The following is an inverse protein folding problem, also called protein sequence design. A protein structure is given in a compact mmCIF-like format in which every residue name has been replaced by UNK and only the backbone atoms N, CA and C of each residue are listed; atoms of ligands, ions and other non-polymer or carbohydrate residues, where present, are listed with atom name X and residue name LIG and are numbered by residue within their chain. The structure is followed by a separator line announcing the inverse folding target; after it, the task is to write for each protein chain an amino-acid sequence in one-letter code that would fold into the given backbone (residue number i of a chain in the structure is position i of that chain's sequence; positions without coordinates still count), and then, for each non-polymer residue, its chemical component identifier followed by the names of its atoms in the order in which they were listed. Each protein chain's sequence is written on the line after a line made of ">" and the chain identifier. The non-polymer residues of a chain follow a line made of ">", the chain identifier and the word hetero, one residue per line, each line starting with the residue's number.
data_IF_677850352514
#
_entry.id   IF_677850352514
#
_cell.length_a   1.000
_cell.length_b   1.000
_cell.length_c   1.000
_cell.angle_alpha   90.00
_cell.angle_beta   90.00
_cell.angle_gamma   90.00
#
_symmetry.space_group_name_H-M   'P 1'
#
loop_
_entity.id
_entity.type
_entity.pdbx_description
1 polymer ?
#
# COMPACT_ATOMS: atom_id res chain seq x y z
N UNK A 1 0.90 -28.25 -32.42
CA UNK A 1 0.91 -26.38 -32.75
C UNK A 1 1.70 -25.19 -31.77
N UNK A 2 2.34 -24.76 -32.53
CA UNK A 2 3.57 -23.84 -31.87
C UNK A 2 2.23 -22.76 -31.36
N UNK A 3 2.24 -22.24 -30.11
CA UNK A 3 1.47 -21.21 -29.46
C UNK A 3 2.49 -19.91 -29.82
N UNK A 4 1.61 -18.69 -30.55
CA UNK A 4 2.57 -18.16 -30.56
C UNK A 4 2.80 -16.85 -29.04
N UNK A 5 4.62 -16.88 -28.94
CA UNK A 5 5.23 -17.10 -27.81
C UNK A 5 4.19 -15.58 -27.10
N UNK A 6 4.08 -14.90 -28.17
CA UNK A 6 2.78 -13.47 -27.14
C UNK A 6 1.99 -13.79 -26.94
N UNK A 7 0.99 -14.91 -27.44
CA UNK A 7 -0.36 -14.96 -26.88
C UNK A 7 -0.12 -16.18 -25.26
N UNK A 8 1.10 -17.08 -25.22
CA UNK A 8 1.16 -17.45 -24.08
C UNK A 8 1.55 -16.44 -23.22
N UNK A 9 2.49 -15.04 -23.77
CA UNK A 9 3.03 -14.07 -22.83
C UNK A 9 1.39 -13.08 -21.98
N UNK A 10 0.66 -13.00 -23.24
CA UNK A 10 -0.87 -12.29 -22.61
C UNK A 10 -1.78 -13.00 -22.01
N UNK A 11 -1.41 -14.46 -21.98
CA UNK A 11 -2.30 -15.28 -20.69
C UNK A 11 -1.97 -15.16 -19.61
N UNK A 12 -0.35 -15.87 -19.87
CA UNK A 12 -0.11 -15.31 -18.17
C UNK A 12 -0.07 -13.74 -17.66
N UNK A 13 -0.43 -12.83 -18.62
CA UNK A 13 -0.54 -11.64 -17.83
C UNK A 13 -2.10 -11.34 -17.68
N UNK A 14 -2.97 -11.87 -18.41
CA UNK A 14 -4.53 -11.82 -18.36
C UNK A 14 -4.70 -12.59 -17.18
N UNK A 15 -3.78 -13.85 -16.28
CA UNK A 15 -4.15 -14.76 -15.28
C UNK A 15 -3.74 -13.62 -14.23
N UNK A 16 -2.69 -13.46 -14.48
CA UNK A 16 -1.87 -12.67 -13.28
C UNK A 16 -2.84 -11.38 -12.93
N UNK A 17 -3.61 -10.73 -13.73
CA UNK A 17 -4.46 -9.63 -13.99
C UNK A 17 -5.97 -9.82 -12.69
N UNK A 18 -6.56 -11.07 -13.63
CA UNK A 18 -7.70 -11.96 -13.15
C UNK A 18 -7.64 -11.76 -11.49
N UNK A 19 -6.21 -12.36 -11.29
CA UNK A 19 -6.13 -13.04 -9.69
C UNK A 19 -5.48 -12.05 -8.61
N UNK A 20 -5.48 -10.67 -9.52
CA UNK A 20 -4.34 -9.58 -8.87
C UNK A 20 -6.16 -8.74 -7.88
N UNK A 21 -6.70 -8.65 -9.32
CA UNK A 21 -8.13 -8.14 -9.18
C UNK A 21 -8.70 -8.38 -8.08
N UNK A 22 -9.24 -9.82 -8.14
CA UNK A 22 -9.48 -11.00 -6.92
C UNK A 22 -9.33 -10.46 -5.61
N UNK A 23 -8.13 -10.30 -5.79
CA UNK A 23 -7.32 -9.92 -4.25
C UNK A 23 -7.56 -8.29 -4.15
N UNK A 24 -7.22 -7.67 -5.08
CA UNK A 24 -7.25 -6.26 -4.72
C UNK A 24 -9.06 -6.03 -4.40
N UNK A 25 -9.88 -6.71 -4.43
CA UNK A 25 -11.45 -6.62 -4.47
C UNK A 25 -11.76 -7.05 -2.95
N UNK A 26 -10.96 -8.03 -2.50
CA UNK A 26 -10.60 -7.94 -0.67
C UNK A 26 -10.24 -6.66 -0.05
N UNK A 27 -9.34 -6.67 -0.32
CA UNK A 27 -8.67 -5.56 -0.10
C UNK A 27 -9.03 -4.05 0.19
N UNK A 28 -9.87 -3.74 -1.03
CA UNK A 28 -10.49 -2.62 -1.36
C UNK A 28 -11.90 -2.52 -0.67
N UNK A 29 -12.57 -3.52 -0.55
CA UNK A 29 -13.27 -3.59 0.71
C UNK A 29 -13.30 -3.46 1.96
N UNK A 30 -11.88 -3.74 2.39
CA UNK A 30 -11.91 -3.10 3.67
C UNK A 30 -11.26 -1.62 3.89
N UNK A 31 -10.76 -1.42 2.55
CA UNK A 31 -9.88 0.07 2.72
C UNK A 31 -11.24 0.97 2.56
N UNK A 32 -12.37 0.41 2.13
CA UNK A 32 -13.52 0.91 1.70
C UNK A 32 -14.09 1.53 2.93
N UNK A 33 -14.59 0.14 4.14
CA UNK A 33 -14.68 0.40 5.08
C UNK A 33 -13.70 1.46 6.30
N UNK A 34 -12.59 1.13 5.93
CA UNK A 34 -11.67 1.93 6.65
C UNK A 34 -11.49 3.65 6.67
N UNK A 35 -12.18 3.97 4.88
CA UNK A 35 -12.38 4.93 4.44
C UNK A 35 -13.49 5.79 4.94
N UNK A 36 -14.73 4.56 5.38
CA UNK A 36 -15.90 5.21 5.40
C UNK A 36 -16.31 5.27 7.02
N UNK A 37 -15.44 5.08 7.72
CA UNK A 37 -15.10 4.81 9.31
C UNK A 37 -14.72 6.28 9.59
N UNK A 38 -13.05 6.20 9.36
CA UNK A 38 -12.11 6.80 9.58
C UNK A 38 -12.35 8.36 8.50
N UNK A 39 -12.92 8.34 7.79
CA UNK A 39 -13.63 9.46 6.87
C UNK A 39 -14.37 10.30 6.51
N UNK A 40 -15.55 9.14 6.23
CA UNK A 40 -16.65 9.72 5.60
C UNK A 40 -17.63 10.27 6.84
N UNK A 41 -17.57 9.21 7.62
CA UNK A 41 -18.42 9.05 9.07
C UNK A 41 -17.96 10.44 9.68
N UNK A 42 -17.15 10.80 10.15
CA UNK A 42 -16.39 11.84 10.93
C UNK A 42 -16.20 13.53 10.25
N UNK A 43 -16.65 13.61 8.76
CA UNK A 43 -16.76 14.41 7.88
C UNK A 43 -18.76 15.08 8.16
N UNK A 44 -19.31 14.17 7.59
CA UNK A 44 -20.38 13.71 7.87
C UNK A 44 -21.15 14.27 8.75
N UNK A 45 -20.56 14.01 9.90
CA UNK A 45 -21.06 13.97 11.62
C UNK A 45 -20.68 15.40 12.11
N UNK A 46 -19.26 16.03 11.53
CA UNK A 46 -18.54 17.43 11.97
C UNK A 46 -19.89 18.19 11.13
N UNK A 47 -20.54 18.66 9.90
CA UNK A 47 -21.16 18.42 9.25
C UNK A 47 -22.40 18.90 9.82
N UNK A 48 -22.77 17.73 10.06
CA UNK A 48 -24.26 17.90 10.87
C UNK A 48 -24.08 18.15 12.44
N UNK A 49 -23.21 18.40 13.06
CA UNK A 49 -23.51 19.10 14.15
C UNK A 49 -23.07 20.42 14.36
N UNK A 50 -21.78 20.59 13.32
CA UNK A 50 -22.50 22.37 12.90
C UNK A 50 -23.59 23.30 12.04
N UNK A 51 -23.96 22.35 11.62
CA UNK A 51 -25.92 22.97 10.76
C UNK A 51 -26.96 22.65 12.29
N UNK A 52 -26.18 21.88 13.81
CA UNK A 52 -27.43 21.74 14.54
C UNK A 52 -26.57 23.05 15.79
N UNK A 53 -25.43 23.31 15.60
CA UNK A 53 -25.18 24.56 16.73
C UNK A 53 -25.78 25.90 15.66
N UNK A 54 -25.47 26.01 14.50
CA UNK A 54 -26.34 27.21 13.80
C UNK A 54 -27.61 27.09 13.88
N UNK A 55 -28.16 26.03 14.30
CA UNK A 55 -29.98 26.04 14.73
C UNK A 55 -30.49 26.63 15.72
N UNK A 56 -29.13 26.76 16.53
CA UNK A 56 -29.69 26.99 18.26
C UNK A 56 -29.81 25.57 18.99
N UNK A 57 -29.91 24.29 18.16
CA UNK A 57 -30.44 23.02 19.06
C UNK A 57 -29.07 23.02 20.27
N UNK A 58 -28.09 23.09 19.97
CA UNK A 58 -27.18 22.57 20.77
C UNK A 58 -25.98 23.80 21.29
N UNK A 59 -25.51 23.82 22.77
CA UNK A 59 -25.13 25.34 23.03
C UNK A 59 -23.55 25.57 22.48
N UNK A 60 -23.27 26.91 21.83
CA UNK A 60 -22.29 27.29 21.48
C UNK A 60 -20.46 26.72 21.70
N UNK A 61 -21.05 26.70 22.82
CA UNK A 61 -19.93 25.84 23.79
C UNK A 61 -19.44 24.26 23.52
N UNK A 62 -20.56 23.84 22.84
CA UNK A 62 -19.85 22.37 22.62
C UNK A 62 -19.36 22.20 21.30
N UNK A 63 -18.92 23.43 20.72
CA UNK A 63 -18.09 23.48 19.55
C UNK A 63 -16.22 23.14 19.85
N UNK A 64 -16.25 23.43 21.59
CA UNK A 64 -14.89 22.96 21.91
C UNK A 64 -14.81 21.58 22.01
N UNK A 65 -15.31 20.59 22.23
CA UNK A 65 -15.75 19.37 22.01
C UNK A 65 -15.49 18.31 20.79
N UNK A 66 -15.61 19.33 19.75
CA UNK A 66 -15.94 18.85 18.12
C UNK A 66 -14.67 17.63 17.70
N UNK A 67 -13.14 18.32 18.08
CA UNK A 67 -12.40 17.72 17.90
C UNK A 67 -11.97 16.57 18.62
N UNK A 68 -12.68 16.37 20.06
CA UNK A 68 -12.88 15.34 20.72
C UNK A 68 -13.89 14.11 20.11
N UNK A 69 -14.74 14.54 19.76
CA UNK A 69 -15.79 13.68 18.78
C UNK A 69 -15.21 13.11 17.71
N UNK A 70 -14.45 13.62 16.65
CA UNK A 70 -14.35 13.77 15.86
C UNK A 70 -13.03 12.03 16.10
N UNK A 71 -12.27 12.12 16.95
CA UNK A 71 -11.48 11.27 17.06
C UNK A 71 -11.78 9.61 17.86
N UNK A 72 -12.95 10.02 18.57
CA UNK A 72 -14.21 9.11 18.70
C UNK A 72 -14.49 7.90 17.35
N UNK A 73 -14.33 7.90 16.54
CA UNK A 73 -14.75 7.34 15.01
C UNK A 73 -13.27 6.28 15.00
N UNK A 74 -12.07 7.15 14.75
CA UNK A 74 -11.52 6.04 14.22
C UNK A 74 -10.60 5.23 15.70
N UNK A 75 -10.95 5.87 16.70
CA UNK A 75 -10.73 5.22 18.17
C UNK A 75 -11.52 3.94 18.22
N UNK A 76 -13.10 3.80 18.10
CA UNK A 76 -14.43 3.23 18.15
C UNK A 76 -13.56 1.78 17.06
N UNK A 77 -13.10 2.04 15.41
CA UNK A 77 -13.15 1.48 14.15
C UNK A 77 -11.49 0.57 14.78
N UNK A 78 -10.93 1.33 15.35
CA UNK A 78 -9.67 0.50 15.81
C UNK A 78 -10.30 -0.89 16.55
N UNK A 79 -10.58 -0.28 17.61
CA UNK A 79 -11.60 -1.27 18.37
C UNK A 79 -12.55 -2.44 17.98
N UNK A 80 -13.17 -2.14 17.43
CA UNK A 80 -13.90 -2.94 16.49
C UNK A 80 -13.26 -3.43 15.55
N UNK A 81 -12.06 -3.42 14.92
CA UNK A 81 -11.05 -4.45 14.28
C UNK A 81 -10.61 -5.29 14.83
N UNK A 82 -9.60 -4.67 15.83
CA UNK A 82 -8.97 -5.28 16.75
C UNK A 82 -9.81 -6.14 17.94
N UNK A 83 -11.29 -6.02 17.87
CA UNK A 83 -11.65 -6.99 18.56
C UNK A 83 -12.36 -7.96 17.79
N UNK A 84 -12.94 -7.92 16.61
CA UNK A 84 -13.19 -8.57 15.29
C UNK A 84 -12.05 -9.96 15.09
N UNK A 85 -10.99 -8.93 14.47
CA UNK A 85 -9.47 -10.03 14.68
C UNK A 85 -8.52 -10.17 15.34
N UNK A 86 -8.28 -9.43 15.75
CA UNK A 86 -7.24 -9.62 17.07
C UNK A 86 -7.99 -10.41 18.45
N UNK A 87 -8.85 -9.72 18.77
CA UNK A 87 -9.14 -10.44 20.18
C UNK A 87 -9.63 -12.23 20.09
N UNK A 88 -10.06 -12.83 18.68
CA UNK A 88 -10.16 -14.07 18.49
C UNK A 88 -8.97 -14.47 18.39
N UNK A 89 -7.77 -13.76 17.56
CA UNK A 89 -6.53 -14.77 17.51
C UNK A 89 -5.74 -14.40 18.64
N UNK A 90 -5.66 -13.61 19.59
CA UNK A 90 -4.64 -13.37 20.58
C UNK A 90 -4.66 -14.26 21.75
N UNK A 91 -5.68 -15.15 22.56
CA UNK A 91 -5.46 -15.79 22.90
C UNK A 91 -4.98 -17.34 22.58
N UNK A 92 -5.21 -17.73 20.83
CA UNK A 92 -4.09 -18.29 20.53
C UNK A 92 -2.78 -18.24 20.24
N UNK A 93 -2.38 -16.81 20.12
CA UNK A 93 -1.08 -16.33 19.86
C UNK A 93 -0.49 -16.41 21.46
N UNK A 94 -1.15 -15.97 22.32
CA UNK A 94 0.04 -16.51 23.56
C UNK A 94 -0.18 -17.57 24.05
N UNK A 95 -1.36 -18.31 23.61
CA UNK A 95 -1.46 -20.02 23.84
C UNK A 95 -0.27 -20.80 23.18
N UNK A 96 -0.20 -20.62 22.40
CA UNK A 96 1.25 -21.01 21.23
C UNK A 96 2.19 -20.91 20.55
N UNK A 97 2.86 -19.34 21.29
CA UNK A 97 3.63 -18.10 20.84
C UNK A 97 3.87 -17.62 19.47
N UNK A 98 4.56 -16.90 18.95
CA UNK A 98 4.92 -16.26 18.00
C UNK A 98 4.94 -16.72 16.80
N UNK A 99 5.64 -18.03 17.52
CA UNK A 99 6.17 -18.85 15.81
C UNK A 99 4.67 -19.31 15.27
N UNK A 100 3.52 -19.92 15.99
CA UNK A 100 2.67 -20.46 15.44
C UNK A 100 2.04 -19.75 14.73
N UNK A 101 2.18 -18.13 14.61
CA UNK A 101 1.47 -17.28 13.87
C UNK A 101 2.11 -17.11 12.47
N UNK A 102 3.59 -16.96 12.41
CA UNK A 102 4.72 -17.29 11.83
C UNK A 102 4.17 -18.20 10.78
N UNK A 103 4.19 -19.51 11.57
CA UNK A 103 4.05 -20.99 10.74
C UNK A 103 2.14 -21.11 9.82
N UNK A 104 1.17 -20.26 10.54
CA UNK A 104 -0.19 -20.10 10.09
C UNK A 104 0.19 -18.89 8.41
N UNK A 105 0.85 -17.97 8.62
CA UNK A 105 1.12 -17.07 7.47
C UNK A 105 2.30 -17.88 6.30
N UNK A 106 3.31 -18.67 7.00
CA UNK A 106 3.56 -19.77 5.56
C UNK A 106 2.96 -20.64 5.33
N UNK A 107 1.67 -21.06 5.82
CA UNK A 107 0.95 -22.10 5.73
C UNK A 107 -0.18 -21.41 4.52
N UNK A 108 -0.79 -20.19 4.83
CA UNK A 108 -1.49 -19.38 3.91
C UNK A 108 -0.63 -19.27 2.46
N UNK A 109 0.30 -19.24 2.85
CA UNK A 109 1.22 -18.45 1.38
C UNK A 109 1.67 -20.07 0.69
N UNK A 110 1.86 -21.08 1.29
CA UNK A 110 1.71 -22.28 0.80
C UNK A 110 0.73 -22.90 -0.05
N UNK A 111 -0.26 -22.46 0.55
CA UNK A 111 -1.76 -22.76 -0.18
C UNK A 111 -1.78 -21.95 -1.49
N UNK A 112 -1.29 -20.37 -1.16
CA UNK A 112 -1.50 -19.41 -1.98
C UNK A 112 -0.72 -19.87 -3.46
N UNK A 113 0.52 -20.59 -3.28
CA UNK A 113 1.62 -20.93 -4.34
C UNK A 113 0.91 -21.92 -4.74
N UNK A 114 0.75 -22.93 -4.19
CA UNK A 114 0.11 -24.22 -4.92
C UNK A 114 -1.29 -23.98 -5.89
N UNK A 115 -1.96 -22.84 -5.28
CA UNK A 115 -3.48 -23.01 -5.76
C UNK A 115 -3.05 -22.04 -6.81
N UNK A 116 -2.13 -20.71 -6.72
CA UNK A 116 -1.85 -20.32 -8.20
C UNK A 116 -1.11 -20.72 -9.23
N UNK A 117 0.11 -21.75 -8.86
CA UNK A 117 0.72 -22.65 -9.78
C UNK A 117 -0.41 -23.82 -10.51
N UNK A 118 -1.07 -23.78 -9.64
CA UNK A 118 -1.74 -25.14 -10.75
C UNK A 118 -2.70 -24.43 -11.78
N UNK A 119 -3.31 -23.18 -11.02
CA UNK A 119 -4.09 -22.36 -11.71
C UNK A 119 -3.42 -21.88 -12.87
N UNK A 120 -2.30 -21.76 -12.61
CA UNK A 120 -1.14 -20.87 -14.04
C UNK A 120 -1.08 -21.83 -14.89
N UNK A 121 -0.45 -23.17 -14.26
CA UNK A 121 -0.43 -24.25 -15.18
C UNK A 121 -1.91 -24.64 -15.73
N UNK A 122 -2.75 -24.55 -15.93
CA UNK A 122 -3.84 -24.59 -16.57
C UNK A 122 -4.44 -23.37 -17.22
N UNK A 123 -3.73 -22.50 -16.71
CA UNK A 123 -4.81 -20.58 -17.69
C UNK A 123 -3.55 -20.83 -18.79
N UNK A 124 -2.51 -20.90 -18.72
CA UNK A 124 -1.17 -20.60 -19.70
C UNK A 124 -0.40 -22.11 -20.14
N UNK A 125 -1.28 -21.98 -21.79
CA UNK A 125 -0.53 -23.75 -22.24
C UNK A 125 0.64 -22.84 -23.25
N UNK A 126 1.78 -22.92 -22.31
CA UNK A 126 3.14 -23.02 -22.88
C UNK A 126 4.41 -23.86 -22.43
N UNK A 127 5.21 -24.61 -23.48
CA UNK A 127 6.09 -25.56 -23.12
C UNK A 127 7.36 -25.07 -22.25
N UNK A 128 7.78 -25.82 -22.13
CA UNK A 128 9.54 -25.21 -21.39
C UNK A 128 10.05 -24.21 -22.04
N UNK A 129 10.36 -23.87 -23.37
CA UNK A 129 10.75 -22.79 -23.68
C UNK A 129 10.02 -21.86 -23.70
N UNK A 130 9.03 -21.58 -23.94
CA UNK A 130 7.30 -20.81 -23.41
C UNK A 130 7.61 -20.24 -22.08
N UNK A 131 7.41 -20.88 -21.43
CA UNK A 131 7.85 -20.72 -19.46
C UNK A 131 9.12 -20.15 -19.92
N UNK A 132 10.35 -20.47 -19.86
CA UNK A 132 11.14 -19.66 -19.86
C UNK A 132 11.27 -18.03 -20.50
N UNK A 133 10.65 -18.42 -21.70
CA UNK A 133 11.01 -16.77 -22.01
C UNK A 133 10.18 -15.73 -21.50
N UNK A 134 8.97 -16.29 -20.85
CA UNK A 134 7.70 -15.80 -20.41
C UNK A 134 8.33 -15.23 -18.61
N UNK A 135 9.07 -16.26 -17.88
CA UNK A 135 9.84 -15.79 -16.63
C UNK A 135 10.89 -14.53 -17.31
N UNK A 136 11.57 -14.57 -18.18
CA UNK A 136 12.67 -13.84 -18.80
C UNK A 136 11.96 -12.40 -18.85
N UNK A 137 10.85 -12.23 -19.59
CA UNK A 137 10.25 -11.16 -19.93
C UNK A 137 9.30 -10.61 -19.19
N UNK A 138 8.92 -11.30 -17.70
CA UNK A 138 7.97 -11.08 -16.91
C UNK A 138 9.11 -10.10 -15.59
N UNK A 139 10.03 -11.08 -16.03
CA UNK A 139 11.12 -10.15 -14.69
C UNK A 139 11.88 -8.92 -15.74
N UNK A 140 12.37 -8.70 -16.44
CA UNK A 140 12.15 -7.16 -17.44
C UNK A 140 11.58 -6.28 -16.88
N UNK A 141 9.83 -6.68 -17.43
CA UNK A 141 8.92 -5.86 -16.93
C UNK A 141 8.67 -5.75 -15.77
N UNK A 142 9.48 -6.00 -14.43
CA UNK A 142 9.34 -6.05 -13.20
C UNK A 142 10.13 -5.03 -12.93
N UNK A 143 11.75 -5.20 -12.98
CA UNK A 143 12.40 -4.19 -13.32
C UNK A 143 12.14 -3.04 -13.65
N UNK A 144 11.96 -2.71 -14.87
CA UNK A 144 10.94 -1.61 -15.66
C UNK A 144 10.19 -1.21 -14.76
N UNK A 145 9.57 -1.57 -13.99
CA UNK A 145 8.05 -1.28 -13.42
C UNK A 145 9.01 -0.55 -11.83
N UNK A 146 9.84 -1.23 -11.32
CA UNK A 146 10.95 -1.01 -9.95
C UNK A 146 11.31 0.55 -10.25
N UNK A 147 11.93 1.04 -11.49
CA UNK A 147 12.62 1.68 -11.56
C UNK A 147 11.40 3.15 -11.61
N UNK A 148 10.17 2.91 -12.93
CA UNK A 148 9.43 3.57 -12.96
C UNK A 148 8.29 4.22 -11.84
N UNK A 149 8.62 3.26 -10.60
CA UNK A 149 7.61 3.44 -9.16
C UNK A 149 8.95 4.47 -8.62
N UNK A 150 10.26 4.68 -8.78
CA UNK A 150 11.03 5.76 -8.05
C UNK A 150 10.69 6.90 -9.06
N UNK A 151 10.83 6.95 -10.13
CA UNK A 151 10.41 8.23 -11.14
C UNK A 151 9.08 8.77 -10.73
N UNK A 152 8.09 8.01 -10.72
CA UNK A 152 6.82 8.46 -10.40
C UNK A 152 6.49 9.13 -9.07
N UNK A 153 7.45 8.49 -7.98
CA UNK A 153 7.58 9.16 -6.48
C UNK A 153 7.56 10.28 -6.11
N UNK A 154 8.99 10.22 -7.25
CA UNK A 154 10.08 11.92 -6.76
C UNK A 154 9.15 12.51 -7.96
N UNK A 155 8.29 12.48 -8.58
CA UNK A 155 7.28 13.67 -9.91
C UNK A 155 6.24 13.77 -8.99
N UNK A 156 5.46 12.77 -8.66
CA UNK A 156 4.80 13.15 -7.38
C UNK A 156 4.58 14.07 -6.30
N UNK A 157 6.02 13.86 -5.64
CA UNK A 157 6.62 14.66 -4.92
C UNK A 157 6.84 16.18 -5.04
N UNK A 158 7.35 16.43 -6.49
CA UNK A 158 7.59 18.16 -6.82
C UNK A 158 6.16 18.26 -7.31
N UNK A 159 4.92 17.73 -7.72
CA UNK A 159 4.10 17.95 -8.05
C UNK A 159 3.35 18.50 -6.38
N UNK A 160 3.50 17.53 -5.56
CA UNK A 160 3.23 18.14 -4.54
C UNK A 160 3.66 19.38 -3.74
N UNK A 161 4.48 19.25 -3.85
CA UNK A 161 5.59 20.42 -3.31
C UNK A 161 5.25 21.81 -3.98
N UNK A 162 4.59 21.54 -5.25
CA UNK A 162 4.46 23.23 -6.41
C UNK A 162 2.84 23.33 -5.44
N UNK A 163 1.67 22.48 -5.21
CA UNK A 163 0.72 22.63 -4.49
C UNK A 163 0.67 23.10 -3.68
N UNK A 164 1.28 22.58 -2.87
CA UNK A 164 1.78 22.98 -1.59
C UNK A 164 1.92 24.73 -1.08
N UNK A 165 2.82 25.06 -1.79
CA UNK A 165 3.52 26.22 -2.24
C UNK A 165 2.48 27.58 -2.95
N UNK A 166 1.43 26.31 -4.04
CA UNK A 166 0.58 27.27 -4.54
C UNK A 166 -0.62 27.50 -3.66
N UNK A 167 -1.00 26.32 -2.62
CA UNK A 167 -2.28 27.35 -1.34
C UNK A 167 -1.07 28.07 -0.51
N UNK A 168 -0.36 28.34 -0.21
CA UNK A 168 0.68 29.37 0.86
C UNK A 168 0.05 30.65 0.25
N UNK A 169 0.90 30.83 -1.55
CA UNK A 169 0.70 31.59 -1.96
C UNK A 169 -0.82 32.31 -2.17
N UNK A 170 -1.66 31.88 -2.03
CA UNK A 170 -3.23 32.27 -2.16
C UNK A 170 -3.71 32.43 -0.71
N UNK A 171 -3.52 31.89 0.94
CA UNK A 171 -3.95 32.20 1.46
C UNK A 171 -3.33 32.95 2.61
N UNK A 172 -2.10 33.79 2.23
CA UNK A 172 -1.68 34.32 2.87
C UNK A 172 -1.57 35.93 2.64
N UNK A 173 -2.44 36.78 2.96
CA UNK A 173 -2.50 38.34 2.52
C UNK A 173 -1.35 38.68 3.51
N UNK A 174 -0.98 38.54 4.42
CA UNK A 174 0.58 39.27 5.31
C UNK A 174 1.29 38.52 5.54
N UNK A 175 2.31 37.60 5.03
CA UNK A 175 3.11 36.40 5.53
C UNK A 175 3.94 37.27 7.16
N UNK A 176 3.79 36.53 7.93
CA UNK A 176 4.76 36.94 9.13
C UNK A 176 5.26 36.23 9.09
N UNK A 177 6.63 36.43 8.12
CA UNK A 177 7.64 35.66 8.25
C UNK A 177 8.61 35.79 9.61
N UNK A 178 8.79 35.15 10.20
CA UNK A 178 9.49 34.96 11.79
C UNK A 178 10.86 34.53 11.20
N UNK A 179 12.16 35.22 11.10
CA UNK A 179 13.36 34.97 10.95
C UNK A 179 13.94 34.38 12.20
N UNK A 180 13.63 32.87 12.26
CA UNK A 180 14.66 32.18 13.41
C UNK A 180 15.72 32.04 12.71
N UNK A 181 17.08 31.88 13.49
CA UNK A 181 18.45 31.75 14.05
C UNK A 181 18.90 30.52 14.12
N UNK A 182 18.51 29.60 13.08
CA UNK A 182 19.40 28.05 13.75
C UNK A 182 20.86 27.67 13.76
N UNK A 183 21.35 27.39 14.29
CA UNK A 183 22.86 27.28 14.44
C UNK A 183 24.06 26.70 13.60
N UNK A 184 22.73 25.86 12.68
CA UNK A 184 23.63 23.99 12.26
C UNK A 184 23.15 25.23 10.21
N UNK A 185 22.21 25.85 10.13
CA UNK A 185 22.00 25.74 8.47
C UNK A 185 21.92 27.47 8.10
N UNK A 186 22.09 28.17 8.71
CA UNK A 186 21.86 30.01 8.55
C UNK A 186 20.41 30.46 9.28
N UNK A 187 20.55 31.43 8.66
CA UNK A 187 18.55 32.02 8.43
C UNK A 187 18.05 31.39 7.53
N UNK A 188 16.66 30.81 8.22
CA UNK A 188 15.40 29.86 7.53
C UNK A 188 14.62 30.72 7.58
N UNK A 189 13.56 31.36 6.50
CA UNK A 189 12.18 31.63 6.90
C UNK A 189 11.35 30.63 7.72
N UNK A 190 11.13 30.47 8.81
CA UNK A 190 10.01 29.71 9.25
C UNK A 190 8.33 30.48 9.29
N UNK A 191 7.75 29.93 8.47
CA UNK A 191 6.54 29.73 8.67
C UNK A 191 5.54 28.93 9.20
N UNK A 192 4.59 29.26 10.31
CA UNK A 192 4.25 28.36 11.55
C UNK A 192 3.57 27.19 10.64
N UNK A 193 3.29 27.03 9.32
CA UNK A 193 2.73 25.78 8.36
C UNK A 193 3.40 24.96 8.44
N UNK A 194 4.73 25.64 7.94
CA UNK A 194 6.24 24.68 7.08
C UNK A 194 6.54 22.75 7.30
N UNK A 195 6.36 22.73 8.91
CA UNK A 195 6.17 21.61 9.67
C UNK A 195 5.21 20.91 8.82
N UNK A 196 3.89 21.33 9.28
CA UNK A 196 3.02 20.25 8.71
C UNK A 196 2.91 20.06 7.25
N UNK A 197 3.34 20.95 6.36
CA UNK A 197 3.68 20.77 5.00
C UNK A 197 4.88 19.88 4.66
N UNK A 198 5.81 19.70 5.78
CA UNK A 198 6.81 18.91 5.46
C UNK A 198 6.40 17.46 5.83
N UNK A 199 5.89 17.71 6.88
CA UNK A 199 5.14 15.85 7.26
C UNK A 199 3.94 15.58 6.58
N UNK A 200 3.36 16.35 5.60
CA UNK A 200 2.33 16.11 4.96
C UNK A 200 3.02 15.66 3.73
N UNK A 201 4.07 16.19 3.36
CA UNK A 201 4.74 15.57 2.35
C UNK A 201 5.24 14.23 2.34
N UNK A 202 6.20 14.21 2.99
CA UNK A 202 7.13 13.07 3.71
C UNK A 202 6.21 11.92 4.17
N UNK A 203 5.03 12.25 4.27
CA UNK A 203 3.97 11.05 4.66
C UNK A 203 3.24 10.65 3.49
N UNK A 204 3.12 11.30 2.37
CA UNK A 204 2.24 10.80 1.32
C UNK A 204 3.28 10.31 0.18
N UNK A 205 4.52 11.21 0.34
CA UNK A 205 5.86 10.45 -0.41
C UNK A 205 5.98 8.91 0.15
N UNK A 206 6.02 8.59 1.40
CA UNK A 206 5.67 7.17 1.90
C UNK A 206 4.75 6.39 1.67
N UNK A 207 3.67 6.51 1.69
CA UNK A 207 2.40 6.40 1.10
C UNK A 207 2.75 5.41 -0.26
N UNK A 208 2.97 6.58 -1.00
CA UNK A 208 3.12 6.81 -2.31
C UNK A 208 4.15 5.19 -3.00
N UNK A 209 5.10 5.36 -2.15
CA UNK A 209 6.79 4.77 -2.38
C UNK A 209 6.04 3.29 -1.57
N UNK A 210 5.30 3.35 -0.72
CA UNK A 210 4.75 1.95 0.23
C UNK A 210 3.85 0.98 -1.03
N UNK A 211 2.65 2.17 -1.69
CA UNK A 211 2.08 1.55 -2.58
C UNK A 211 2.29 1.20 -3.69
N UNK A 212 3.61 1.34 -4.22
CA UNK A 212 4.24 0.83 -4.92
C UNK A 212 5.13 -0.23 -5.25
N UNK A 213 6.29 -0.30 -3.77
CA UNK A 213 6.48 -1.10 -3.37
C UNK A 213 5.57 -2.66 -3.12
N UNK A 214 4.62 -2.53 -2.43
CA UNK A 214 3.31 -3.56 -2.40
C UNK A 214 3.20 -4.09 -4.05
N UNK A 215 3.05 -3.25 -4.69
CA UNK A 215 2.65 -4.30 -5.80
C UNK A 215 3.54 -4.78 -6.84
N UNK A 216 4.93 -4.39 -6.78
CA UNK A 216 5.86 -4.93 -6.82
C UNK A 216 6.39 -6.04 -6.30
N UNK A 217 6.44 -5.91 -5.00
CA UNK A 217 6.49 -7.48 -3.99
C UNK A 217 5.27 -8.40 -4.45
N UNK A 218 3.78 -8.01 -4.52
CA UNK A 218 3.39 -8.92 -5.31
C UNK A 218 3.35 -9.52 -6.60
N UNK A 219 4.31 -8.73 -7.61
CA UNK A 219 4.21 -8.88 -8.66
C UNK A 219 5.10 -10.57 -8.73
N UNK A 220 6.36 -10.04 -7.99
CA UNK A 220 7.32 -10.64 -7.89
C UNK A 220 7.13 -12.39 -7.44
N UNK A 221 5.63 -12.73 -6.36
CA UNK A 221 5.45 -13.72 -6.10
C UNK A 221 5.24 -14.33 -7.08
N UNK A 222 3.93 -14.14 -8.32
CA UNK A 222 3.90 -14.49 -9.68
C UNK A 222 4.88 -14.94 -10.49
N UNK A 223 6.57 -13.99 -10.51
CA UNK A 223 7.59 -14.80 -10.93
C UNK A 223 7.79 -15.89 -10.43
N UNK A 224 7.75 -16.19 -9.21
CA UNK A 224 8.64 -17.25 -8.40
C UNK A 224 8.11 -18.40 -8.38
N UNK A 225 6.49 -18.33 -8.66
CA UNK A 225 5.55 -19.52 -8.64
C UNK A 225 5.98 -20.01 -10.74
N UNK A 226 6.11 -18.85 -11.26
CA UNK A 226 6.41 -19.13 -12.96
C UNK A 226 7.47 -20.31 -12.78
N UNK A 227 8.67 -19.67 -12.44
CA UNK A 227 9.88 -20.08 -12.01
C UNK A 227 9.99 -21.80 -11.50
N UNK A 228 8.69 -21.88 -10.49
CA UNK A 228 8.77 -23.09 -9.68
C UNK A 228 8.49 -23.98 -10.97
N UNK A 229 7.17 -23.53 -11.96
CA UNK A 229 6.68 -23.92 -12.87
C UNK A 229 7.81 -25.07 -13.91
N UNK A 230 8.55 -23.55 -14.22
CA UNK A 230 9.71 -23.95 -15.33
C UNK A 230 10.63 -24.84 -14.81
N UNK A 231 10.84 -24.76 -13.48
CA UNK A 231 12.00 -26.01 -13.02
C UNK A 231 11.23 -27.41 -12.87
N UNK A 232 10.13 -27.29 -12.32
CA UNK A 232 8.89 -28.60 -12.69
C UNK A 232 9.13 -29.14 -14.02
N UNK A 233 8.76 -28.29 -14.96
CA UNK A 233 8.88 -28.78 -16.44
C UNK A 233 10.23 -29.44 -16.98
N UNK A 234 11.30 -28.78 -16.45
CA UNK A 234 12.75 -29.10 -16.91
C UNK A 234 13.14 -30.07 -16.35
N UNK A 235 13.25 -30.76 -15.15
CA UNK A 235 13.18 -32.45 -14.74
C UNK A 235 14.69 -31.49 -13.93
N UNK A 236 14.58 -30.68 -13.10
CA UNK A 236 15.80 -29.85 -12.71
C UNK A 236 15.09 -29.21 -11.67
N UNK A 237 16.32 -29.39 -10.35
CA UNK A 237 16.02 -29.39 -8.65
C UNK A 237 15.78 -27.52 -8.88
N UNK A 238 14.98 -27.02 -8.48
CA UNK A 238 14.60 -25.98 -8.35
C UNK A 238 15.94 -25.22 -7.29
N UNK A 239 16.81 -24.44 -8.28
CA UNK A 239 17.86 -23.84 -7.29
C UNK A 239 17.08 -22.52 -6.49
N UNK A 240 16.47 -22.66 -5.33
CA UNK A 240 15.80 -21.37 -4.92
C UNK A 240 17.15 -20.34 -4.76
N UNK A 241 16.93 -19.32 -5.48
CA UNK A 241 17.89 -18.10 -5.68
C UNK A 241 17.74 -17.68 -3.91
N UNK A 242 19.04 -17.98 -2.96
CA UNK A 242 18.79 -17.12 -1.99
C UNK A 242 19.25 -15.80 -2.32
N UNK A 243 18.00 -14.88 -2.60
CA UNK A 243 18.35 -13.35 -2.36
C UNK A 243 19.62 -13.11 -1.05
N UNK A 244 20.12 -13.02 -1.57
CA UNK A 244 21.71 -12.31 -1.22
C UNK A 244 21.61 -10.67 -1.17
N UNK A 245 20.93 -9.77 -1.83
CA UNK A 245 20.40 -8.68 -2.15
C UNK A 245 19.32 -8.02 -0.67
N UNK A 246 19.22 -8.57 0.80
CA UNK A 246 19.29 -8.08 1.77
C UNK A 246 20.37 -7.64 2.48
N UNK A 247 21.35 -6.63 1.71
CA UNK A 247 22.14 -5.54 2.61
C UNK A 247 21.40 -4.39 2.31
N UNK A 248 20.37 -4.72 3.49
CA UNK A 248 20.51 -3.83 4.17
C UNK A 248 21.85 -2.50 4.22
N UNK A 249 21.45 -1.30 3.68
CA UNK A 249 22.37 -0.17 3.59
C UNK A 249 21.57 1.09 4.63
N UNK A 250 22.39 1.80 5.38
CA UNK A 250 21.41 2.16 6.28
C UNK A 250 20.65 3.49 5.50
#
# INVERSE_FOLDING_TARGET
>A
MITNRQDSYKAFIEFVRIDNLRERRVMNRRMLSVFLWCFLLPAVFTITFLILVKKGVIPVTAKKYTDWMVLVFPVAYSIYYLSSEVLRELPAVFRKGGLSVALGQTIKESEWREKVIEGMGRAVPADATGWRWIVDSFGIDLDIMKHRNRYITALAGAVFFLIMQGIDSITDPRPSVAWERHAVFGWVETTTNDLSQFVGLALFLMLLYLSGSQTYQLLRRYLYCAELILGGKAGKPVHVPVDRDSSVGP
#
